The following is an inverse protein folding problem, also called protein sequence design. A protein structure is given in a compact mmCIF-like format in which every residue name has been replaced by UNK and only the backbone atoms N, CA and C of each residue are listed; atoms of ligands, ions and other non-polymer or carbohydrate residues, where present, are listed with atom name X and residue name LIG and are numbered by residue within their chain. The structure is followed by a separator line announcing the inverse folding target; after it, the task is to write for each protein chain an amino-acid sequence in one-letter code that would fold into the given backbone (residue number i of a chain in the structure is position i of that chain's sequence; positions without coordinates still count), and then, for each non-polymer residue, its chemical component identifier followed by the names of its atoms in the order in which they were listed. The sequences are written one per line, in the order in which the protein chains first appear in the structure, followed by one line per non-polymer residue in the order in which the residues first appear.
data_IF_645747680849
#
_entry.id   IF_645747680849
#
_cell.length_a   1.000
_cell.length_b   1.000
_cell.length_c   1.000
_cell.angle_alpha   90.00
_cell.angle_beta   90.00
_cell.angle_gamma   90.00
#
_symmetry.space_group_name_H-M   'P 1'
#
loop_
_entity.id
_entity.type
_entity.pdbx_description
1 polymer ?
#
# COMPACT_ATOMS: atom_id res chain seq x y z
N UNK A 1 0.88 28.66 40.47
CA UNK A 1 1.04 28.84 38.87
C UNK A 1 1.33 27.34 38.43
N UNK A 2 0.60 25.93 38.61
CA UNK A 2 1.66 24.92 38.45
C UNK A 2 1.58 25.16 36.57
N UNK A 3 2.99 25.35 36.28
CA UNK A 3 3.25 24.82 34.89
C UNK A 3 2.95 23.30 34.32
N UNK A 4 1.62 22.99 34.17
CA UNK A 4 1.42 21.85 33.58
C UNK A 4 2.36 21.30 32.04
N UNK A 5 3.58 21.07 32.47
CA UNK A 5 4.16 20.00 31.55
C UNK A 5 3.31 19.16 30.63
N UNK A 6 3.45 19.42 29.31
CA UNK A 6 2.77 19.07 28.22
C UNK A 6 3.20 17.76 28.37
N UNK A 7 2.52 16.60 28.21
CA UNK A 7 3.08 15.60 28.09
C UNK A 7 4.16 15.07 26.60
N UNK A 8 5.12 14.92 26.36
CA UNK A 8 5.67 14.35 25.39
C UNK A 8 5.23 12.64 24.60
N UNK A 9 4.60 12.43 24.00
CA UNK A 9 4.16 10.99 23.52
C UNK A 9 5.40 10.42 22.77
N UNK A 10 5.63 8.90 22.83
CA UNK A 10 6.83 8.69 22.26
C UNK A 10 6.13 7.39 21.38
N UNK A 11 6.31 8.07 19.91
CA UNK A 11 5.77 6.87 18.82
C UNK A 11 6.48 6.08 18.19
N UNK A 12 6.87 4.80 18.49
CA UNK A 12 7.89 3.86 17.74
C UNK A 12 7.13 3.89 16.05
N UNK A 13 7.78 3.86 14.97
CA UNK A 13 7.33 3.82 13.54
C UNK A 13 8.06 3.13 13.32
N UNK A 14 7.56 2.00 12.24
CA UNK A 14 7.99 0.91 11.40
C UNK A 14 7.47 0.67 10.43
N UNK A 15 8.24 1.01 9.17
CA UNK A 15 7.82 -0.19 8.11
C UNK A 15 8.92 -1.14 7.12
N UNK A 16 8.15 -2.16 6.72
CA UNK A 16 8.77 -3.21 6.19
C UNK A 16 10.29 -2.81 5.19
N UNK A 17 10.05 -2.29 4.35
CA UNK A 17 10.81 -1.38 3.72
C UNK A 17 11.07 0.17 3.18
N UNK A 18 12.00 0.84 2.65
CA UNK A 18 11.34 1.90 2.01
C UNK A 18 11.02 2.08 0.92
N UNK A 19 10.04 2.50 0.38
CA UNK A 19 9.80 3.12 -0.80
C UNK A 19 8.52 3.84 -1.04
N UNK A 20 8.12 4.42 -1.79
CA UNK A 20 7.46 5.86 -2.28
C UNK A 20 6.29 5.96 -0.69
N UNK A 21 5.45 4.08 -1.60
CA UNK A 21 4.15 4.09 -0.95
C UNK A 21 4.17 4.27 0.52
N UNK A 22 4.68 3.89 1.49
CA UNK A 22 4.82 3.41 2.68
C UNK A 22 5.74 4.67 3.21
N UNK A 23 6.66 5.59 2.63
CA UNK A 23 6.98 7.10 3.12
C UNK A 23 5.75 7.77 2.76
N UNK A 24 4.64 7.81 1.72
CA UNK A 24 3.87 8.69 1.61
C UNK A 24 3.02 8.38 2.95
N UNK A 25 2.65 6.75 3.21
CA UNK A 25 1.54 6.70 4.50
C UNK A 25 2.22 7.24 5.63
N UNK A 26 3.76 7.00 6.00
CA UNK A 26 4.29 7.29 7.33
C UNK A 26 4.28 9.37 7.22
N UNK A 27 4.47 9.65 5.78
CA UNK A 27 4.40 11.12 6.07
C UNK A 27 2.52 11.97 5.98
N UNK A 28 1.47 10.91 5.57
CA UNK A 28 0.12 11.20 5.71
C UNK A 28 -0.19 11.30 7.52
N UNK A 29 0.30 10.13 8.47
CA UNK A 29 0.11 10.05 9.65
C UNK A 29 1.24 10.73 10.42
N UNK A 30 2.35 11.70 10.26
CA UNK A 30 2.97 12.73 10.84
C UNK A 30 2.53 13.66 10.75
N UNK A 31 1.74 14.32 9.18
CA UNK A 31 1.08 15.11 8.96
C UNK A 31 0.12 15.37 9.87
N UNK A 32 -1.10 14.43 10.28
CA UNK A 32 -1.96 14.53 10.86
C UNK A 32 -1.54 14.39 12.43
N UNK A 33 -0.78 13.97 13.02
CA UNK A 33 -0.47 14.42 14.17
C UNK A 33 -0.02 15.64 14.76
N UNK A 34 1.41 16.30 13.74
CA UNK A 34 1.31 17.90 13.47
C UNK A 34 0.49 18.28 13.70
N UNK A 35 -0.65 18.40 12.79
CA UNK A 35 -1.89 19.49 12.91
C UNK A 35 -2.74 19.14 14.00
N UNK A 36 -2.30 17.96 14.67
CA UNK A 36 -3.66 17.99 15.67
C UNK A 36 -2.70 18.54 17.63
N UNK A 37 -1.61 18.85 16.74
CA UNK A 37 -1.06 19.77 18.31
C UNK A 37 -0.25 18.97 19.24
N UNK A 38 -0.19 17.80 18.83
CA UNK A 38 0.48 16.55 20.03
C UNK A 38 1.82 17.03 19.90
N UNK A 39 2.69 17.02 21.07
CA UNK A 39 3.79 17.11 21.14
C UNK A 39 4.68 15.38 21.14
N UNK A 40 5.16 15.26 20.24
CA UNK A 40 5.36 13.50 20.20
C UNK A 40 6.66 14.03 19.35
N UNK A 41 7.53 12.54 19.97
CA UNK A 41 9.03 12.05 19.41
C UNK A 41 8.47 10.92 18.47
N UNK A 42 9.34 11.17 17.06
CA UNK A 42 9.38 9.74 16.48
C UNK A 42 10.49 9.14 16.83
N UNK A 43 10.11 7.91 16.65
CA UNK A 43 11.32 6.76 16.26
C UNK A 43 11.31 5.48 15.29
N UNK A 44 11.45 6.59 14.00
CA UNK A 44 11.76 5.68 12.84
C UNK A 44 12.48 4.80 12.67
N UNK A 45 11.82 3.29 12.10
CA UNK A 45 12.76 1.95 11.90
C UNK A 45 12.12 1.50 10.42
N UNK A 46 13.31 1.18 9.82
CA UNK A 46 13.37 0.50 8.74
C UNK A 46 13.69 -1.23 8.60
N UNK A 47 13.21 -2.11 7.76
CA UNK A 47 13.53 -3.82 8.64
C UNK A 47 14.62 -4.03 7.58
N UNK A 48 14.32 -3.50 6.21
CA UNK A 48 15.23 -3.70 4.85
C UNK A 48 14.70 -4.77 4.24
N UNK A 49 13.26 -5.47 4.46
CA UNK A 49 12.82 -6.44 4.20
C UNK A 49 13.50 -7.89 4.74
N UNK A 50 13.92 -7.67 6.08
CA UNK A 50 14.35 -8.78 7.15
C UNK A 50 13.27 -9.02 8.19
N UNK A 51 12.42 -9.74 8.11
CA UNK A 51 11.50 -10.44 9.20
C UNK A 51 12.17 -10.14 10.65
N UNK A 52 13.48 -10.98 10.69
CA UNK A 52 14.21 -10.73 11.67
C UNK A 52 14.49 -9.70 12.47
N UNK A 53 14.86 -8.57 11.39
CA UNK A 53 15.24 -7.30 12.19
C UNK A 53 13.56 -6.54 11.98
N UNK A 54 13.10 -6.98 11.71
CA UNK A 54 11.45 -6.38 12.06
C UNK A 54 10.97 -6.76 13.35
N UNK A 55 11.11 -7.92 13.53
CA UNK A 55 10.68 -8.71 14.98
C UNK A 55 11.41 -8.08 16.06
N UNK A 56 13.29 -7.38 15.77
CA UNK A 56 13.94 -7.13 16.97
C UNK A 56 12.95 -5.71 16.99
N UNK A 57 12.87 -4.95 15.78
CA UNK A 57 12.42 -3.18 15.99
C UNK A 57 10.97 -3.63 17.40
N UNK A 58 10.32 -4.23 16.57
CA UNK A 58 8.99 -4.46 17.66
C UNK A 58 9.59 -4.82 19.28
N UNK A 59 10.39 -5.56 19.49
CA UNK A 59 11.15 -5.91 20.95
C UNK A 59 11.89 -4.66 21.75
N UNK A 60 12.22 -3.53 20.91
CA UNK A 60 13.00 -2.57 21.06
C UNK A 60 11.83 -1.81 21.53
N UNK A 61 10.78 -1.35 20.56
CA UNK A 61 9.71 -0.49 20.50
C UNK A 61 8.93 -0.91 22.34
N UNK A 62 8.86 -2.05 22.52
CA UNK A 62 8.69 -2.83 23.16
C UNK A 62 9.17 -2.58 24.75
N UNK A 63 10.73 -2.82 24.75
CA UNK A 63 11.18 -2.29 25.73
C UNK A 63 11.55 -1.01 26.04
N UNK A 64 11.24 -0.20 25.02
CA UNK A 64 11.16 1.57 25.34
C UNK A 64 10.43 2.04 25.87
N UNK A 65 9.20 1.35 26.22
CA UNK A 65 7.64 1.64 26.39
C UNK A 65 7.30 2.58 25.62
N UNK A 66 7.20 2.77 24.02
CA UNK A 66 6.48 3.60 23.71
C UNK A 66 4.96 3.66 23.79
N UNK A 67 4.23 5.10 23.81
CA UNK A 67 2.71 5.11 24.24
C UNK A 67 2.02 4.67 22.87
N UNK A 68 2.37 4.16 22.28
CA UNK A 68 2.32 4.19 20.46
C UNK A 68 2.77 3.31 19.33
N UNK A 69 2.29 2.06 19.17
CA UNK A 69 3.64 1.90 17.53
C UNK A 69 2.54 2.24 17.08
N UNK A 70 3.07 2.93 15.35
CA UNK A 70 2.54 3.07 13.76
C UNK A 70 3.18 1.79 13.22
N UNK A 71 2.50 0.65 12.38
CA UNK A 71 3.20 0.24 11.44
C UNK A 71 2.08 0.13 10.59
N UNK A 72 3.44 0.25 9.50
CA UNK A 72 2.81 0.26 8.11
C UNK A 72 3.22 -0.75 7.21
N UNK A 73 2.24 -1.80 6.16
CA UNK A 73 2.16 -2.68 6.12
C UNK A 73 1.43 -4.01 6.61
N UNK A 74 1.22 -4.90 5.98
CA UNK A 74 0.88 -6.44 6.34
C UNK A 74 2.04 -7.07 7.39
N UNK A 75 3.17 -7.35 6.95
CA UNK A 75 4.43 -7.81 7.30
C UNK A 75 4.53 -7.31 9.18
N UNK A 76 4.44 -5.71 8.78
CA UNK A 76 5.21 -4.74 9.95
C UNK A 76 3.62 -5.19 10.72
N UNK A 77 2.67 -4.81 10.94
CA UNK A 77 1.22 -4.89 11.52
C UNK A 77 1.38 -6.08 12.51
N UNK A 78 1.51 -7.48 11.48
CA UNK A 78 1.65 -8.77 12.08
C UNK A 78 2.87 -8.71 12.95
N UNK A 79 4.02 -8.51 13.07
CA UNK A 79 5.31 -8.49 13.64
C UNK A 79 5.06 -7.48 15.04
N UNK A 80 3.90 -6.50 14.79
CA UNK A 80 3.82 -5.43 15.83
C UNK A 80 2.66 -5.89 16.63
N UNK A 81 1.87 -6.83 16.19
CA UNK A 81 0.30 -8.27 16.98
C UNK A 81 1.16 -8.86 17.73
N UNK A 82 2.42 -9.55 17.16
CA UNK A 82 3.17 -10.41 17.85
C UNK A 82 3.94 -10.32 19.08
N UNK A 83 4.63 -9.00 19.24
CA UNK A 83 5.54 -8.45 19.89
C UNK A 83 4.96 -7.62 20.58
N UNK A 84 4.43 -6.64 20.35
CA UNK A 84 4.00 -5.62 21.01
C UNK A 84 3.46 -5.96 22.29
N UNK A 85 3.42 -5.38 23.69
CA UNK A 85 2.03 -5.48 24.63
C UNK A 85 1.09 -5.01 24.71
N UNK A 86 0.09 -5.69 25.15
CA UNK A 86 -1.85 -5.49 24.87
C UNK A 86 -2.13 -4.33 25.62
N UNK A 87 -1.37 -3.38 26.41
CA UNK A 87 -1.36 -2.76 26.56
C UNK A 87 -1.09 -1.13 26.12
N UNK A 88 -0.17 -1.37 24.73
CA UNK A 88 0.38 -0.43 24.15
C UNK A 88 -0.33 -0.51 22.89
N UNK A 89 -1.17 0.68 22.02
CA UNK A 89 -1.89 0.75 21.15
C UNK A 89 -1.26 0.48 20.19
N UNK A 90 -1.56 0.05 19.01
CA UNK A 90 -0.98 -0.53 17.48
C UNK A 90 -1.54 0.07 16.81
N UNK A 91 -1.20 0.76 15.89
CA UNK A 91 -2.76 2.07 14.97
C UNK A 91 -1.63 1.34 13.68
N UNK A 92 -2.42 0.42 12.58
CA UNK A 92 -1.91 0.29 11.41
C UNK A 92 -2.41 0.91 10.17
N UNK A 93 -1.27 0.83 9.50
CA UNK A 93 -1.78 1.66 7.89
C UNK A 93 -1.46 0.63 6.92
N UNK A 94 -1.99 0.79 5.22
CA UNK A 94 -1.70 0.14 4.20
C UNK A 94 -1.82 -1.14 4.40
N UNK A 95 -2.57 -1.96 5.10
CA UNK A 95 -2.45 -3.30 5.11
C UNK A 95 -4.10 -3.40 4.05
N UNK A 96 -3.94 -4.60 3.96
CA UNK A 96 -5.15 -4.86 2.06
C UNK A 96 -6.41 -5.87 2.73
N UNK A 97 -5.38 -6.27 3.83
CA UNK A 97 -6.62 -7.19 4.26
C UNK A 97 -6.51 -7.47 5.69
N UNK A 98 -6.99 -6.50 6.75
CA UNK A 98 -6.88 -6.84 7.95
C UNK A 98 -7.84 -8.02 8.66
N UNK A 99 -8.35 -8.40 8.42
CA UNK A 99 -9.17 -9.72 8.84
C UNK A 99 -8.21 -11.23 8.20
N UNK A 100 -7.75 -11.12 7.34
CA UNK A 100 -6.76 -12.37 7.02
C UNK A 100 -5.43 -11.99 7.73
N UNK A 101 -4.85 -10.90 7.78
CA UNK A 101 -3.84 -10.97 8.67
C UNK A 101 -3.98 -11.30 10.12
N UNK A 102 -5.21 -11.24 10.49
CA UNK A 102 -5.66 -11.49 11.88
C UNK A 102 -5.86 -10.19 12.99
N UNK A 103 -5.80 -8.95 12.30
CA UNK A 103 -5.78 -7.87 13.21
C UNK A 103 -6.96 -7.58 13.64
N UNK A 104 -8.22 -7.93 13.26
CA UNK A 104 -9.35 -7.70 13.65
C UNK A 104 -9.68 -8.50 14.76
N UNK A 105 -10.63 -7.38 15.82
CA UNK A 105 -11.08 -8.11 16.93
C UNK A 105 -10.24 -7.98 18.13
N UNK A 106 -8.52 -7.57 18.15
CA UNK A 106 -7.50 -7.34 19.14
C UNK A 106 -7.90 -6.05 19.76
N UNK A 107 -7.82 -5.89 21.38
CA UNK A 107 -8.43 -4.75 22.01
C UNK A 107 -7.79 -3.96 22.05
N UNK A 108 -6.07 -3.53 21.33
CA UNK A 108 -5.34 -2.60 21.59
C UNK A 108 -4.82 -2.62 19.71
N UNK A 109 -5.43 -2.85 18.85
CA UNK A 109 -4.99 -2.83 17.30
C UNK A 109 -6.12 -1.92 16.76
N UNK A 110 -6.00 -1.10 15.75
CA UNK A 110 -7.55 -0.28 14.99
C UNK A 110 -6.02 0.30 14.13
N UNK A 111 -6.84 0.52 12.84
CA UNK A 111 -5.86 1.20 11.72
C UNK A 111 -6.50 1.68 10.65
N UNK A 112 -6.26 1.31 9.17
CA UNK A 112 -6.48 2.11 8.24
C UNK A 112 -6.45 0.39 7.03
N UNK A 113 -7.18 0.62 6.30
CA UNK A 113 -6.88 -0.71 5.41
C UNK A 113 -6.65 0.03 3.98
N UNK A 114 -5.83 -0.42 3.27
CA UNK A 114 -5.30 0.19 1.93
C UNK A 114 -5.84 -1.42 0.93
N UNK A 115 -7.18 -1.40 1.60
CA UNK A 115 -8.14 -2.88 0.51
C UNK A 115 -7.47 -2.68 -0.99
N UNK A 116 -7.09 -3.48 -1.40
CA UNK A 116 -7.15 -3.43 -2.74
C UNK A 116 -8.70 -3.35 -3.91
N UNK A 117 -8.71 -1.80 -4.74
CA UNK A 117 -9.56 -1.46 -5.17
C UNK A 117 -9.78 -2.44 -6.60
N UNK A 118 -10.02 -3.77 -6.52
CA UNK A 118 -9.71 -4.66 -8.08
C UNK A 118 -10.68 -4.63 -9.20
N UNK A 119 -12.02 -4.19 -8.51
CA UNK A 119 -13.11 -4.30 -9.20
C UNK A 119 -13.02 -2.84 -9.97
N UNK A 120 -12.94 -1.93 -9.12
CA UNK A 120 -12.87 -0.57 -9.92
C UNK A 120 -11.63 -0.44 -10.79
N UNK A 121 -10.28 -1.38 -11.01
CA UNK A 121 -9.67 -1.09 -11.91
C UNK A 121 -9.64 -1.46 -12.80
N UNK A 122 -10.46 -3.33 -12.92
CA UNK A 122 -11.12 -3.93 -13.84
C UNK A 122 -11.89 -2.86 -14.54
N UNK A 123 -12.32 -2.25 -14.16
CA UNK A 123 -13.40 -1.29 -14.78
C UNK A 123 -12.82 0.00 -15.28
N UNK A 124 -12.16 0.48 -14.97
CA UNK A 124 -10.79 1.46 -15.71
C UNK A 124 -10.09 0.53 -16.56
N UNK A 125 -9.72 -0.77 -16.83
CA UNK A 125 -8.51 -0.95 -17.37
C UNK A 125 -9.85 -1.87 -18.81
N UNK A 126 -10.89 -2.26 -18.53
CA UNK A 126 -12.13 -1.93 -19.50
C UNK A 126 -12.72 -0.61 -20.45
N UNK A 127 -12.69 0.20 -19.77
CA UNK A 127 -12.57 1.15 -20.18
C UNK A 127 -11.75 2.17 -21.16
N UNK A 128 -10.36 2.36 -20.40
CA UNK A 128 -8.98 2.42 -21.19
C UNK A 128 -8.84 1.48 -22.24
N UNK A 129 -8.69 -0.17 -22.07
CA UNK A 129 -8.65 -0.95 -23.65
C UNK A 129 -9.51 -1.43 -23.82
N UNK A 130 -10.84 -1.55 -24.42
CA UNK A 130 -11.92 -2.24 -24.66
C UNK A 130 -11.69 -3.50 -25.25
N UNK A 131 -10.33 -3.40 -26.25
CA UNK A 131 -10.09 -4.39 -26.88
C UNK A 131 -8.95 -5.62 -26.18
N UNK A 132 -8.85 -4.99 -25.23
CA UNK A 132 -8.07 -6.37 -24.14
C UNK A 132 -8.61 -7.26 -23.82
N UNK A 133 -7.74 -8.23 -23.36
CA UNK A 133 -8.46 -9.64 -22.91
C UNK A 133 -7.59 -10.13 -22.04
N UNK A 134 -6.39 -10.16 -22.05
CA UNK A 134 -5.20 -10.49 -21.23
C UNK A 134 -4.44 -9.74 -19.93
N UNK A 135 -4.90 -9.87 -19.10
CA UNK A 135 -4.11 -9.18 -18.15
C UNK A 135 -2.83 -9.93 -17.10
N UNK A 136 -1.53 -9.64 -16.86
CA UNK A 136 -0.59 -9.94 -16.66
C UNK A 136 -0.55 -9.26 -15.30
N UNK A 137 0.25 -10.37 -14.45
CA UNK A 137 0.07 -9.93 -12.91
C UNK A 137 1.49 -10.35 -12.81
N UNK A 138 2.45 -9.72 -12.10
CA UNK A 138 3.25 -10.56 -11.01
C UNK A 138 3.00 -10.20 -9.71
N UNK A 139 3.34 -11.53 -9.07
CA UNK A 139 3.15 -11.23 -7.01
C UNK A 139 4.20 -11.48 -6.17
N UNK A 140 4.74 -11.15 -5.14
CA UNK A 140 5.50 -12.34 -4.32
C UNK A 140 4.53 -13.50 -3.48
N UNK A 141 5.08 -14.76 -3.52
CA UNK A 141 4.10 -15.27 -2.61
C UNK A 141 4.45 -15.46 -1.62
N UNK A 142 5.62 -14.69 -0.90
CA UNK A 142 5.65 -14.76 0.55
C UNK A 142 4.73 -13.91 1.15
N UNK A 143 4.03 -12.72 0.43
CA UNK A 143 3.66 -11.68 0.92
C UNK A 143 1.71 -11.80 0.60
N UNK A 144 1.32 -12.20 1.98
CA UNK A 144 0.01 -12.51 1.83
C UNK A 144 -0.66 -11.63 1.16
N UNK A 145 -0.55 -10.39 1.25
CA UNK A 145 -1.75 -9.16 0.72
C UNK A 145 -1.51 -9.52 -1.00
N UNK A 146 -0.66 -9.88 -1.43
CA UNK A 146 -0.46 -10.00 -3.06
C UNK A 146 -0.86 -11.25 -3.63
N UNK A 147 -0.84 -12.71 -2.44
CA UNK A 147 -1.83 -13.55 -2.87
C UNK A 147 -3.09 -13.28 -2.81
N UNK A 148 -3.69 -12.82 -2.07
CA UNK A 148 -5.05 -12.47 -1.62
C UNK A 148 -5.37 -11.51 -2.95
N UNK A 149 -4.53 -10.59 -3.18
CA UNK A 149 -4.98 -9.83 -4.48
C UNK A 149 -4.96 -10.74 -5.67
N UNK A 150 -4.63 -11.32 -6.39
CA UNK A 150 -3.92 -11.84 -6.87
C UNK A 150 -4.96 -13.07 -7.14
N UNK A 151 -5.56 -13.75 -5.80
CA UNK A 151 -6.81 -14.41 -5.77
C UNK A 151 -8.16 -13.69 -6.54
N UNK A 152 -8.27 -12.26 -5.80
CA UNK A 152 -9.62 -11.72 -6.12
C UNK A 152 -9.88 -11.00 -7.81
N UNK A 153 -8.43 -10.73 -7.95
CA UNK A 153 -8.23 -10.79 -9.52
C UNK A 153 -8.86 -11.80 -10.56
N UNK A 154 -8.44 -12.59 -10.01
CA UNK A 154 -8.48 -13.85 -10.62
C UNK A 154 -10.10 -14.30 -10.55
N UNK A 155 -10.79 -14.11 -9.84
CA UNK A 155 -12.33 -14.42 -9.47
C UNK A 155 -12.77 -13.25 -10.22
N UNK A 156 -12.65 -11.94 -10.19
CA UNK A 156 -13.70 -10.88 -10.87
C UNK A 156 -13.10 -10.42 -11.86
N UNK A 157 -12.09 -10.72 -12.84
CA UNK A 157 -11.62 -10.75 -14.15
C UNK A 157 -12.32 -10.88 -14.95
N UNK A 158 -12.75 -12.41 -14.73
CA UNK A 158 -13.52 -13.08 -16.02
C UNK A 158 -15.04 -12.01 -16.15
N UNK A 159 -15.47 -11.87 -15.17
CA UNK A 159 -16.75 -10.41 -15.12
C UNK A 159 -16.92 -9.83 -16.02
N UNK A 160 -15.04 -8.80 -16.80
CA UNK A 160 -15.26 -7.73 -17.15
C UNK A 160 -14.71 -8.18 -18.64
N UNK A 161 -14.69 -10.08 -18.63
CA UNK A 161 -14.20 -10.46 -20.18
C UNK A 161 -13.16 -10.56 -20.55
N UNK A 162 -11.73 -10.38 -18.85
CA UNK A 162 -10.78 -10.73 -18.86
C UNK A 162 -10.23 -11.84 -18.14
N UNK A 163 -8.72 -12.61 -18.81
CA UNK A 163 -7.87 -13.73 -18.34
C UNK A 163 -7.10 -12.92 -17.60
N UNK A 164 -6.67 -13.89 -16.66
CA UNK A 164 -5.26 -13.47 -15.81
C UNK A 164 -4.21 -14.35 -16.28
N UNK A 165 -3.05 -13.83 -16.56
CA UNK A 165 -1.47 -14.03 -16.89
C UNK A 165 -1.06 -14.34 -15.43
N UNK A 166 -0.67 -14.88 -14.25
CA UNK A 166 -0.45 -14.60 -12.95
C UNK A 166 1.10 -14.76 -13.28
N UNK A 167 2.02 -14.84 -13.19
CA UNK A 167 3.39 -15.52 -12.51
C UNK A 167 3.87 -14.81 -11.44
N UNK A 168 4.43 -15.85 -9.85
CA UNK A 168 4.81 -15.75 -8.91
C UNK A 168 6.58 -15.40 -8.97
N UNK A 169 6.69 -15.09 -8.15
CA UNK A 169 8.21 -14.53 -7.47
C UNK A 169 8.42 -14.64 -6.08
N UNK A 170 9.94 -14.67 -6.22
CA UNK A 170 10.04 -14.58 -4.60
C UNK A 170 11.65 -13.65 -4.09
N UNK A 171 11.89 -12.90 -5.79
CA UNK A 171 12.95 -12.20 -5.63
C UNK A 171 12.75 -11.41 -6.57
N UNK A 172 13.67 -9.79 -6.98
CA UNK A 172 14.01 -9.45 -7.60
C UNK A 172 14.25 -10.19 -9.42
N UNK A 173 15.25 -11.24 -9.42
CA UNK A 173 15.83 -11.79 -10.62
C UNK A 173 14.48 -12.83 -11.36
N UNK A 174 13.72 -13.66 -10.03
CA UNK A 174 12.79 -14.67 -10.75
C UNK A 174 11.85 -13.58 -11.25
N UNK A 175 11.23 -12.26 -10.73
CA UNK A 175 10.62 -11.35 -11.56
C UNK A 175 10.59 -10.75 -13.25
N UNK A 176 11.97 -10.71 -13.39
CA UNK A 176 12.60 -10.03 -14.45
C UNK A 176 12.35 -11.55 -15.31
N UNK A 177 12.35 -12.05 -14.60
CA UNK A 177 12.75 -13.75 -15.83
C UNK A 177 11.03 -14.16 -16.13
N UNK A 178 9.99 -13.44 -14.76
CA UNK A 178 8.53 -14.02 -14.79
C UNK A 178 7.80 -12.70 -15.66
N UNK A 179 8.48 -11.88 -16.18
CA UNK A 179 8.26 -11.10 -16.82
C UNK A 179 8.18 -11.11 -18.44
N UNK A 180 9.45 -11.83 -18.67
CA UNK A 180 9.42 -12.09 -20.08
C UNK A 180 8.97 -13.09 -20.58
N UNK A 181 8.90 -14.02 -19.39
CA UNK A 181 7.68 -15.23 -19.86
C UNK A 181 6.41 -14.88 -20.55
N UNK A 182 5.39 -13.84 -19.39
CA UNK A 182 4.15 -13.46 -19.50
C UNK A 182 4.02 -12.44 -20.44
N UNK A 183 5.21 -11.35 -20.65
CA UNK A 183 4.76 -10.70 -21.51
C UNK A 183 4.70 -10.71 -23.18
N UNK A 184 4.60 -11.97 -23.88
CA UNK A 184 4.30 -12.20 -25.12
C UNK A 184 2.96 -12.55 -25.31
N UNK A 185 2.37 -12.69 -24.19
CA UNK A 185 0.89 -13.55 -23.85
C UNK A 185 -0.18 -12.63 -22.98
N UNK A 186 0.74 -11.31 -22.88
CA UNK A 186 -0.24 -10.29 -21.93
C UNK A 186 -1.01 -8.83 -22.90
N UNK A 187 -2.10 -8.72 -22.89
CA UNK A 187 -2.70 -7.18 -23.68
C UNK A 187 -1.67 -5.75 -23.02
N UNK A 188 -2.78 -5.93 -21.21
CA UNK A 188 -2.12 -4.87 -20.12
C UNK A 188 -1.46 -5.71 -19.15
N UNK A 189 -0.59 -5.06 -18.61
CA UNK A 189 0.01 -5.12 -16.99
C UNK A 189 -1.03 -4.75 -16.21
N UNK A 190 -1.11 -5.34 -15.11
CA UNK A 190 -1.78 -4.69 -13.83
C UNK A 190 -0.60 -4.78 -12.65
N UNK A 191 -0.42 -3.30 -12.53
CA UNK A 191 0.32 -3.86 -11.26
C UNK A 191 -0.16 -3.68 -9.73
N UNK A 192 0.08 -4.23 -8.77
CA UNK A 192 -0.73 -4.75 -7.88
C UNK A 192 0.18 -4.10 -6.48
N UNK A 193 -0.31 -4.03 -5.55
CA UNK A 193 0.65 -3.73 -4.12
C UNK A 193 0.98 -4.24 -3.60
N UNK A 194 2.01 -5.16 -3.37
CA UNK A 194 3.14 -5.84 -3.56
C UNK A 194 4.53 -4.86 -3.37
N UNK A 195 5.22 -4.90 -2.33
CA UNK A 195 6.32 -4.21 -2.20
C UNK A 195 7.46 -4.44 -2.39
N UNK A 196 7.61 -6.14 -3.18
CA UNK A 196 8.38 -6.71 -4.16
C UNK A 196 8.73 -5.94 -5.18
N UNK A 197 7.09 -6.19 -6.03
CA UNK A 197 7.13 -5.67 -6.92
C UNK A 197 7.27 -3.70 -7.40
N UNK A 198 6.77 -3.20 -6.40
CA UNK A 198 7.17 -1.54 -6.22
C UNK A 198 8.63 -1.45 -6.08
N UNK A 199 9.67 -2.35 -5.51
CA UNK A 199 10.80 -2.33 -5.41
C UNK A 199 11.55 -2.27 -6.66
N UNK A 200 11.29 -2.77 -7.48
CA UNK A 200 11.66 -3.14 -8.66
C UNK A 200 11.30 -2.98 -9.85
N UNK A 201 10.29 -1.76 -9.45
CA UNK A 201 9.45 -1.81 -10.77
C UNK A 201 9.47 -0.62 -11.41
N UNK A 202 10.59 0.04 -11.79
CA UNK A 202 11.37 0.84 -12.41
C UNK A 202 11.83 -0.02 -13.15
N UNK A 203 13.09 -0.78 -13.29
CA UNK A 203 13.30 -1.92 -14.31
C UNK A 203 12.16 -2.57 -15.18
N UNK A 204 11.22 -2.83 -14.86
CA UNK A 204 10.17 -3.88 -14.67
C UNK A 204 9.51 -3.16 -16.28
N UNK A 205 8.80 -1.23 -15.80
CA UNK A 205 8.30 -0.93 -16.53
C UNK A 205 9.05 -0.63 -17.62
N UNK A 206 10.07 0.08 -17.71
CA UNK A 206 11.21 0.11 -18.77
C UNK A 206 11.01 -0.68 -19.47
N UNK A 207 11.32 -2.28 -19.18
CA UNK A 207 10.97 -3.40 -19.85
C UNK A 207 9.27 -3.43 -20.47
N UNK A 208 8.15 -3.21 -19.77
CA UNK A 208 7.13 -3.48 -20.62
C UNK A 208 6.87 -2.47 -21.69
N UNK A 209 7.44 -0.72 -21.27
CA UNK A 209 7.40 -0.06 -22.02
C UNK A 209 7.78 -0.11 -23.81
N UNK A 210 9.17 -0.96 -23.55
CA UNK A 210 10.36 -1.03 -24.88
C UNK A 210 9.13 -2.15 -25.73
N UNK A 211 8.50 -2.99 -25.19
CA UNK A 211 7.57 -4.14 -25.29
C UNK A 211 6.11 -3.47 -25.88
N UNK A 212 5.77 -2.01 -25.39
CA UNK A 212 4.79 -1.53 -26.06
C UNK A 212 2.95 -1.97 -25.12
N UNK A 213 3.45 -2.45 -23.99
CA UNK A 213 3.04 -3.04 -23.17
C UNK A 213 1.99 -2.51 -22.13
N UNK A 214 1.17 -1.83 -22.11
CA UNK A 214 0.21 -0.60 -21.25
C UNK A 214 0.34 -1.32 -19.56
N UNK A 215 0.69 0.08 -18.88
CA UNK A 215 0.59 -0.77 -17.44
C UNK A 215 0.06 -0.18 -16.87
N UNK A 216 -0.85 -0.81 -15.49
CA UNK A 216 -2.09 -0.01 -14.97
C UNK A 216 -1.49 -0.54 -13.26
N UNK A 217 -1.40 0.81 -12.39
CA UNK A 217 -1.14 0.66 -11.38
C UNK A 217 -2.22 0.72 -10.46
N UNK A 218 -2.18 -0.33 -9.49
CA UNK A 218 -3.40 0.00 -8.24
C UNK A 218 -3.37 1.42 -7.67
N UNK A 219 -2.08 1.92 -7.67
CA UNK A 219 -2.29 3.65 -7.18
C UNK A 219 -0.92 4.12 -8.06
N UNK A 220 -1.36 5.74 -7.17
CA UNK A 220 -0.61 6.67 -8.01
C UNK A 220 1.22 6.62 -8.02
N UNK A 221 1.38 5.48 -7.04
CA UNK A 221 3.39 5.18 -6.93
C UNK A 221 3.71 4.04 -8.88
N UNK A 222 2.61 3.63 -8.87
CA UNK A 222 3.14 3.00 -10.27
C UNK A 222 2.90 3.89 -11.30
N UNK A 223 2.03 4.60 -11.38
CA UNK A 223 2.36 5.94 -12.10
C UNK A 223 3.68 6.70 -12.56
N UNK A 224 3.97 7.01 -11.06
CA UNK A 224 5.16 7.73 -11.03
C UNK A 224 6.84 6.75 -11.45
N UNK A 225 6.40 5.91 -10.84
CA UNK A 225 7.83 4.47 -11.63
C UNK A 225 7.61 3.96 -13.12
N UNK A 226 7.13 4.69 -13.91
CA UNK A 226 7.00 4.44 -15.06
C UNK A 226 5.40 3.74 -15.76
N UNK A 227 4.74 3.52 -15.04
CA UNK A 227 3.10 2.92 -15.43
C UNK A 227 2.63 4.61 -16.01
N UNK A 228 1.70 4.09 -16.81
CA UNK A 228 0.85 4.51 -18.10
C UNK A 228 -0.23 5.36 -16.93
N UNK A 229 -1.06 4.19 -16.39
CA UNK A 229 -2.31 5.02 -15.82
C UNK A 229 -2.22 4.51 -14.15
N UNK A 230 -2.74 5.00 -13.31
CA UNK A 230 -3.12 3.88 -12.15
C UNK A 230 -4.70 4.86 -11.53
N UNK A 231 -5.07 3.71 -11.10
CA UNK A 231 -6.27 4.10 -10.02
C UNK A 231 -6.12 3.79 -8.58
N UNK A 232 -6.70 4.53 -7.69
CA UNK A 232 -6.62 4.02 -6.24
C UNK A 232 -6.20 5.11 -4.99
N UNK A 233 -6.83 4.52 -4.15
CA UNK A 233 -6.53 5.76 -2.55
C UNK A 233 -4.79 5.36 -2.67
N UNK A 234 -4.43 7.29 -2.25
CA UNK A 234 -3.27 7.60 -1.91
C UNK A 234 -2.66 7.23 -0.66
N UNK A 235 -1.64 6.43 -0.64
CA UNK A 235 -0.93 6.04 0.53
C UNK A 235 -1.29 7.07 2.06
N UNK A 236 -0.17 8.83 1.46
CA UNK A 236 -0.69 9.34 2.21
C UNK A 236 -2.39 9.61 2.65
N UNK A 237 -3.33 9.84 2.22
CA UNK A 237 -4.63 9.61 3.03
C UNK A 237 -5.03 8.32 3.74
N UNK A 238 -4.24 7.15 3.36
CA UNK A 238 -4.37 5.78 4.15
C UNK A 238 -3.41 6.53 5.90
N UNK A 239 -2.41 6.75 5.21
CA UNK A 239 -1.67 7.63 6.67
C UNK A 239 -2.44 8.56 7.42
N UNK A 240 -2.90 9.46 6.85
CA UNK A 240 -3.39 10.73 7.50
C UNK A 240 -4.28 10.29 8.42
N UNK A 241 -5.31 9.15 7.85
CA UNK A 241 -6.49 8.67 8.61
C UNK A 241 -5.99 7.91 9.88
N UNK A 242 -5.25 7.05 9.59
CA UNK A 242 -4.04 6.42 10.74
C UNK A 242 -3.79 7.38 11.87
N UNK A 243 -3.17 8.52 11.18
CA UNK A 243 -2.34 9.32 11.92
C UNK A 243 -3.68 10.48 13.09
N UNK A 244 -4.78 10.34 12.49
CA UNK A 244 -6.12 11.03 12.97
C UNK A 244 -6.85 10.04 14.50
N UNK A 245 -6.39 8.63 14.09
CA UNK A 245 -6.89 7.81 15.06
C UNK A 245 -5.66 7.35 16.03
N UNK A 246 -4.57 7.57 15.74
CA UNK A 246 -3.64 7.75 16.63
C UNK A 246 -3.82 9.45 17.83
N UNK A 247 -4.09 10.34 16.89
CA UNK A 247 -5.19 11.16 17.84
C UNK A 247 -5.82 10.96 18.71
N UNK A 248 -6.74 10.58 18.73
CA UNK A 248 -8.28 10.09 19.18
C UNK A 248 -7.89 9.19 20.55
N UNK A 249 -6.93 8.29 20.09
CA UNK A 249 -6.32 8.12 21.55
C UNK A 249 -5.25 8.23 22.07
N UNK A 250 -4.14 9.18 22.28
CA UNK A 250 -3.51 9.77 22.46
C UNK A 250 -4.00 10.72 23.56
N UNK A 251 -4.52 12.29 23.08
CA UNK A 251 -5.58 12.98 23.14
C UNK A 251 -6.70 12.83 23.71
N UNK A 252 -7.64 12.03 23.75
CA UNK A 252 -8.90 11.62 23.87
C UNK A 252 -8.64 10.34 24.02
N UNK A 253 -8.04 9.64 24.58
CA UNK A 253 -8.07 8.73 25.58
C UNK A 253 -8.94 7.71 24.86
N UNK A 254 -8.90 7.60 23.72
CA UNK A 254 -9.78 6.46 23.03
C UNK A 254 -9.40 5.35 23.27
N UNK A 255 -9.97 4.13 23.76
CA UNK A 255 -9.33 2.79 23.42
C UNK A 255 -9.24 2.30 21.52
N UNK A 256 -7.91 1.49 20.87
CA UNK A 256 -8.13 1.14 19.88
C UNK A 256 -9.46 0.29 19.84
N UNK A 257 -10.42 -0.59 20.47
CA UNK A 257 -11.09 -1.41 20.32
C UNK A 257 -12.10 -0.55 20.01
N UNK A 258 -12.57 0.57 20.20
CA UNK A 258 -13.54 1.75 20.09
C UNK A 258 -13.73 2.52 19.18
N UNK A 259 -12.05 2.10 18.15
CA UNK A 259 -12.60 2.43 16.72
C UNK A 259 -12.00 1.35 15.54
N UNK A 260 -13.14 1.80 14.78
CA UNK A 260 -13.07 0.96 13.67
C UNK A 260 -12.20 0.82 12.99
N UNK A 261 -11.86 -0.24 12.29
CA UNK A 261 -10.44 -0.02 11.06
C UNK A 261 -11.51 0.10 9.94
N UNK A 262 -10.74 0.76 9.45
CA UNK A 262 -11.56 1.60 8.11
C UNK A 262 -10.89 1.40 7.25
N UNK A 263 -11.67 1.00 5.93
CA UNK A 263 -11.48 1.16 4.74
C UNK A 263 -11.38 2.08 3.89
N UNK A 264 -10.19 3.31 3.23
CA UNK A 264 -10.05 4.74 3.03
C UNK A 264 -10.07 3.99 1.33
N UNK A 265 -11.08 5.07 1.29
CA UNK A 265 -11.35 4.64 -0.51
C UNK A 265 -11.76 6.10 -1.10
N UNK A 266 -10.72 6.55 -1.22
CA UNK A 266 -10.61 8.24 -2.15
C UNK A 266 -9.71 7.75 -3.12
N UNK A 267 -10.15 6.97 -4.40
CA UNK A 267 -9.68 6.67 -5.65
C UNK A 267 -9.57 7.91 -6.20
N UNK A 268 -8.24 8.04 -6.71
CA UNK A 268 -8.16 9.05 -7.92
C UNK A 268 -7.13 8.41 -8.89
N UNK A 269 -7.55 8.89 -10.35
CA UNK A 269 -6.71 8.29 -11.83
C UNK A 269 -5.54 9.39 -12.02
N UNK A 270 -4.47 8.70 -12.08
CA UNK A 270 -3.40 9.38 -12.81
C UNK A 270 -2.98 8.81 -13.74
N UNK A 271 -2.34 9.78 -14.69
CA UNK A 271 -2.19 9.17 -15.72
C UNK A 271 -0.42 10.08 -16.43
N UNK A 272 0.59 9.09 -16.69
CA UNK A 272 2.00 9.93 -17.09
C UNK A 272 1.53 9.70 -18.36
N UNK A 273 1.79 11.48 -18.89
CA UNK A 273 1.84 12.00 -20.03
C UNK A 273 2.66 11.28 -20.89
N UNK A 274 3.80 11.09 -20.72
CA UNK A 274 5.09 10.86 -21.25
C UNK A 274 4.66 9.29 -21.75
N UNK A 275 4.21 8.79 -20.90
CA UNK A 275 4.47 7.14 -21.50
C UNK A 275 3.64 7.12 -22.05
N UNK A 276 2.16 8.22 -22.40
CA UNK A 276 1.33 7.28 -23.03
C UNK A 276 1.83 7.96 -24.48
N UNK A 277 2.53 9.14 -24.81
CA UNK A 277 3.16 9.60 -25.70
C UNK A 277 4.30 8.57 -26.22
N UNK A 278 4.90 7.80 -25.10
CA UNK A 278 6.12 7.13 -25.89
C UNK A 278 5.63 5.65 -26.20
N UNK A 279 4.16 5.23 -25.40
CA UNK A 279 3.37 3.92 -26.52
C UNK A 279 2.38 4.60 -27.19
N UNK A 280 2.19 5.60 -27.60
CA UNK A 280 0.88 5.91 -28.67
C UNK A 280 0.01 5.68 -28.85
N UNK A 281 -0.33 5.75 -27.41
CA UNK A 281 -1.81 5.35 -26.60
C UNK A 281 -2.73 6.50 -26.30
N UNK A 282 -4.09 6.78 -27.38
CA UNK A 282 -4.64 7.44 -26.94
C UNK A 282 -6.06 7.03 -26.18
N UNK A 283 -6.12 7.79 -24.65
CA UNK A 283 -6.86 7.02 -23.78
C UNK A 283 -8.61 7.99 -24.15
N UNK A 284 -9.68 7.67 -23.90
CA UNK A 284 -10.75 7.71 -23.84
C UNK A 284 -10.69 8.89 -23.38
N UNK A 285 -11.56 9.70 -23.98
CA UNK A 285 -11.95 11.35 -22.89
C UNK A 285 -12.36 10.98 -21.72
N UNK A 286 -13.96 9.80 -21.60
CA UNK A 286 -14.24 9.53 -20.36
C UNK A 286 -13.30 9.14 -19.29
N UNK A 287 -12.04 8.65 -19.77
CA UNK A 287 -10.75 8.80 -18.58
C UNK A 287 -9.92 10.02 -18.65
N UNK A 288 -9.43 10.47 -19.48
CA UNK A 288 -8.99 11.61 -19.89
C UNK A 288 -9.39 13.20 -18.23
N UNK A 289 -10.89 13.06 -18.80
CA UNK A 289 -11.55 13.81 -17.80
C UNK A 289 -11.43 14.17 -16.44
N UNK A 290 -11.44 12.54 -15.82
CA UNK A 290 -11.84 12.68 -14.45
C UNK A 290 -10.23 12.00 -13.79
N UNK A 291 -9.01 12.43 -14.76
CA UNK A 291 -7.74 11.88 -14.22
C UNK A 291 -6.58 13.07 -13.79
N UNK A 292 -5.69 13.08 -13.12
CA UNK A 292 -5.12 14.29 -13.04
C UNK A 292 -3.21 13.55 -13.90
N UNK A 293 -3.03 14.25 -14.63
CA UNK A 293 -2.51 14.02 -15.91
C UNK A 293 -0.72 14.93 -15.50
N UNK A 294 0.12 14.03 -15.24
CA UNK A 294 1.63 14.28 -14.89
C UNK A 294 2.59 14.19 -15.77
#
# INVERSE_FOLDING_TARGET
MLIKTEKVYKIGVSQIVEHPALDDAKKGFEDAIKKSGLKVEFDDKNANKDMSAQTMIMQQFKNDKKDLVFAISTPTAQAAMAQIDPATPIVFASVSDPAGAGLVGKPNITGTSGAPEIESNLKLIKEAFPNAKKIGVLYNTSEQNSVVQVKMLKELAPKYGFEVVAESSTNANEMVSALAKISKEIDVFYAIQDSTLVTYFKNLSEKMNEQKIPIIGSNEVFTNLGGLISQGTTDYQIGYRAGEMAVEILKNGKKPSDIKIESVQMPTISINKANMELLGIKLPESVLSKAKIK
#
